data_IF_006725148022
#
_entry.id   IF_006725148022
#
_cell.length_a   1.000
_cell.length_b   1.000
_cell.length_c   1.000
_cell.angle_alpha   90.00
_cell.angle_beta   90.00
_cell.angle_gamma   90.00
#
_symmetry.space_group_name_H-M   'P 1'
#
loop_
_entity.id
_entity.type
_entity.pdbx_description
1 polymer ?
#
# COMPACT_ATOMS: atom_id res chain seq x y z
N UNK A 1 -18.56 27.41 14.48
CA UNK A 1 -18.41 25.69 14.39
C UNK A 1 -17.05 24.91 14.12
N UNK A 2 -16.78 24.07 14.79
CA UNK A 2 -15.62 23.59 14.80
C UNK A 2 -15.80 22.60 13.87
N UNK A 3 -15.20 22.78 12.58
CA UNK A 3 -15.18 22.07 11.15
C UNK A 3 -13.89 20.97 11.52
N UNK A 4 -14.48 19.70 12.19
CA UNK A 4 -13.49 18.09 12.59
C UNK A 4 -13.67 17.66 11.12
N UNK A 5 -12.44 17.63 10.60
CA UNK A 5 -11.73 17.70 9.28
C UNK A 5 -12.08 15.62 9.53
N UNK A 6 -12.98 14.97 8.35
CA UNK A 6 -13.12 14.06 8.49
C UNK A 6 -12.00 13.35 7.89
N UNK A 7 -11.06 12.87 8.86
CA UNK A 7 -9.68 11.95 8.07
C UNK A 7 -10.10 10.84 7.78
N UNK A 8 -9.62 10.89 6.50
CA UNK A 8 -10.35 9.63 5.60
C UNK A 8 -9.36 8.56 5.80
N UNK A 9 -10.20 7.77 6.62
CA UNK A 9 -10.03 6.49 7.32
C UNK A 9 -9.36 5.84 5.97
N UNK A 10 -8.22 5.32 5.72
CA UNK A 10 -8.05 4.54 4.46
C UNK A 10 -7.92 2.81 5.36
N UNK A 11 -8.72 2.46 4.79
CA UNK A 11 -8.34 1.11 4.89
C UNK A 11 -7.67 -0.26 4.01
N UNK A 12 -6.34 -0.54 4.32
CA UNK A 12 -5.82 -1.23 3.56
C UNK A 12 -5.54 -2.63 4.09
N UNK A 13 -5.26 -3.51 3.56
CA UNK A 13 -5.11 -5.19 3.99
C UNK A 13 -4.26 -5.64 3.12
N UNK A 14 -3.70 -6.69 3.21
CA UNK A 14 -2.46 -7.38 2.69
C UNK A 14 -2.82 -8.28 1.68
N UNK A 15 -2.27 -8.05 0.11
CA UNK A 15 -2.78 -8.00 -1.38
C UNK A 15 -3.81 -6.80 -1.73
N UNK A 16 -3.60 -6.27 -1.14
CA UNK A 16 -4.37 -4.79 -1.53
C UNK A 16 -3.20 -4.21 -2.61
N UNK A 17 -3.56 -3.70 -3.51
CA UNK A 17 -2.60 -2.92 -4.23
C UNK A 17 -2.81 -1.27 -4.40
N UNK A 18 -2.21 -0.75 -4.34
CA UNK A 18 -2.21 1.22 -3.71
C UNK A 18 -1.62 1.59 -4.96
N UNK A 19 -2.28 2.60 -6.07
CA UNK A 19 -1.62 3.11 -7.18
C UNK A 19 -1.71 4.76 -6.54
N UNK A 20 -0.28 5.13 -6.50
CA UNK A 20 -0.46 6.70 -5.88
C UNK A 20 0.94 7.32 -6.99
N UNK A 21 0.43 8.33 -6.52
CA UNK A 21 1.33 9.71 -7.89
C UNK A 21 2.53 10.06 -7.04
N UNK A 22 3.95 9.62 -7.05
CA UNK A 22 5.20 9.97 -6.43
C UNK A 22 5.50 11.17 -6.28
N UNK A 23 6.17 11.59 -5.82
CA UNK A 23 6.97 12.90 -5.33
C UNK A 23 7.59 13.87 -7.26
N UNK A 24 7.70 12.72 -8.07
CA UNK A 24 7.98 12.86 -9.31
C UNK A 24 7.25 12.98 -10.21
N UNK A 25 5.66 13.00 -10.17
CA UNK A 25 4.44 12.83 -10.69
C UNK A 25 3.98 11.78 -11.63
N UNK A 26 4.89 10.87 -10.73
CA UNK A 26 4.68 9.57 -11.88
C UNK A 26 4.10 8.75 -11.33
N UNK A 27 2.88 7.86 -11.84
CA UNK A 27 2.37 7.20 -10.96
C UNK A 27 2.95 5.40 -10.99
N UNK A 28 2.96 5.22 -9.78
CA UNK A 28 3.45 4.20 -9.27
C UNK A 28 2.39 2.81 -8.15
N UNK A 29 2.58 1.68 -9.07
CA UNK A 29 1.85 0.91 -8.06
C UNK A 29 2.09 -0.12 -6.52
N UNK A 30 2.07 -0.06 -5.57
CA UNK A 30 2.13 -0.80 -5.17
C UNK A 30 1.51 -2.08 -4.38
N UNK A 31 2.06 -3.11 -3.94
CA UNK A 31 1.24 -4.44 -3.37
C UNK A 31 1.68 -4.28 -1.93
N UNK A 32 0.65 -4.41 -0.79
CA UNK A 32 1.05 -4.60 0.35
C UNK A 32 1.15 -6.33 0.54
N UNK A 33 1.73 -7.25 1.10
CA UNK A 33 2.50 -7.98 1.45
C UNK A 33 2.40 -8.36 3.11
N UNK A 34 2.54 -9.35 3.83
CA UNK A 34 3.38 -9.80 4.73
C UNK A 34 4.55 -10.02 4.42
N UNK A 35 5.74 -9.25 5.10
CA UNK A 35 7.27 -9.78 4.84
C UNK A 35 7.93 -10.05 6.39
N UNK A 36 9.12 -10.80 6.36
CA UNK A 36 9.79 -10.61 7.07
C UNK A 36 11.23 -9.60 7.61
N UNK A 37 11.60 -8.76 8.42
CA UNK A 37 12.60 -8.39 8.27
C UNK A 37 13.78 -9.11 8.58
N UNK A 38 14.84 -8.44 8.22
CA UNK A 38 16.09 -9.10 8.41
C UNK A 38 16.49 -9.82 10.19
N UNK A 39 15.63 -9.49 10.96
CA UNK A 39 15.46 -9.84 12.03
C UNK A 39 14.93 -10.91 12.31
N UNK A 40 13.91 -11.25 11.19
CA UNK A 40 13.53 -12.66 11.78
C UNK A 40 12.11 -12.18 11.80
N UNK A 41 11.85 -11.05 12.31
CA UNK A 41 10.53 -10.20 12.85
C UNK A 41 8.95 -10.09 11.67
N UNK A 42 7.77 -10.18 12.07
CA UNK A 42 6.98 -10.32 11.20
C UNK A 42 6.36 -8.45 10.83
N UNK A 43 6.29 -7.90 9.98
CA UNK A 43 5.79 -6.89 9.41
C UNK A 43 5.02 -7.00 8.43
N UNK A 44 4.89 -5.87 7.59
CA UNK A 44 4.28 -5.73 6.27
C UNK A 44 5.10 -5.04 5.50
N UNK A 45 5.42 -5.36 4.29
CA UNK A 45 5.53 -4.66 2.89
C UNK A 45 4.74 -3.77 1.84
N UNK A 46 5.75 -3.31 1.45
CA UNK A 46 5.47 -2.16 -0.13
C UNK A 46 6.62 -2.95 -1.19
N UNK A 47 5.71 -3.73 -2.07
CA UNK A 47 6.38 -4.20 -3.43
C UNK A 47 6.47 -2.80 -4.72
N UNK A 48 6.98 -2.55 -5.11
CA UNK A 48 6.51 -1.60 -6.45
C UNK A 48 6.51 -2.76 -7.51
N UNK A 49 5.23 -2.89 -7.99
CA UNK A 49 4.71 -3.96 -9.00
C UNK A 49 5.51 -2.98 -10.44
N UNK A 50 5.67 -1.81 -10.57
CA UNK A 50 6.70 -1.65 -11.73
C UNK A 50 7.75 -1.98 -11.91
N UNK A 51 8.50 -2.25 -10.31
CA UNK A 51 10.17 -1.89 -10.32
C UNK A 51 10.08 -3.52 -9.28
N UNK A 52 9.64 -4.71 -9.61
CA UNK A 52 9.34 -5.50 -8.61
C UNK A 52 11.41 -6.23 -8.01
N UNK A 53 11.92 -6.02 -9.30
CA UNK A 53 13.39 -6.35 -8.13
C UNK A 53 14.16 -6.01 -7.11
N UNK A 54 13.44 -4.48 -6.84
CA UNK A 54 13.67 -3.80 -5.83
C UNK A 54 13.04 -4.65 -4.49
N UNK A 55 13.90 -4.69 -3.79
CA UNK A 55 13.60 -4.90 -2.12
C UNK A 55 12.25 -4.40 -1.65
N UNK A 56 11.69 -5.19 -0.93
CA UNK A 56 10.34 -4.80 -0.28
C UNK A 56 10.67 -3.77 0.46
N UNK A 57 9.89 -2.13 0.59
CA UNK A 57 10.16 -1.48 1.71
C UNK A 57 9.17 -1.92 2.82
N UNK A 58 9.90 -2.31 4.12
CA UNK A 58 9.42 -3.10 4.79
C UNK A 58 8.63 -1.99 6.28
N UNK A 59 7.49 -2.41 6.93
CA UNK A 59 7.26 -1.30 7.91
C UNK A 59 6.60 -2.83 8.98
N UNK A 60 7.12 -2.34 10.44
CA UNK A 60 6.64 -3.16 11.65
C UNK A 60 4.93 -3.03 11.86
N UNK A 61 4.24 -2.43 11.51
CA UNK A 61 2.60 -2.45 11.54
C UNK A 61 1.72 -1.37 10.07
N UNK A 62 0.65 -1.72 9.95
CA UNK A 62 -0.16 -1.27 8.69
C UNK A 62 -0.23 -0.05 9.18
N UNK A 63 -0.43 0.40 10.06
CA UNK A 63 -0.36 2.40 10.80
C UNK A 63 0.37 2.72 10.05
N UNK A 64 2.18 2.10 9.78
CA UNK A 64 2.87 3.10 8.85
C UNK A 64 2.94 2.91 7.99
N UNK A 65 2.31 2.08 7.39
CA UNK A 65 1.72 1.53 5.66
C UNK A 65 0.80 2.58 5.48
N UNK A 66 0.05 2.86 5.91
CA UNK A 66 -1.26 3.63 5.97
C UNK A 66 -0.81 5.49 5.86
N UNK A 67 0.46 5.48 7.08
CA UNK A 67 0.38 6.89 7.23
C UNK A 67 1.24 7.27 5.35
N UNK A 68 1.61 6.66 4.95
CA UNK A 68 2.66 6.68 4.09
C UNK A 68 1.75 7.38 2.60
N UNK A 69 0.48 6.39 2.88
CA UNK A 69 -0.42 7.30 2.11
C UNK A 69 -1.22 8.47 1.64
N UNK A 70 -1.26 8.58 3.14
CA UNK A 70 -1.97 9.63 4.00
C UNK A 70 -1.65 10.75 3.14
N UNK A 71 -0.49 11.08 2.95
CA UNK A 71 -0.01 11.89 2.22
C UNK A 71 0.56 12.45 1.17
N UNK A 72 0.00 10.85 0.15
CA UNK A 72 -0.14 11.26 -1.22
C UNK A 72 -1.50 11.02 -1.97
N UNK A 73 -1.87 11.35 -3.14
CA UNK A 73 -2.80 11.30 -3.61
C UNK A 73 -2.79 9.42 -4.35
N UNK A 74 -3.73 8.83 -3.81
CA UNK A 74 -3.82 7.45 -3.79
C UNK A 74 -5.30 6.91 -4.08
N UNK A 75 -5.16 5.67 -4.84
CA UNK A 75 -6.22 4.84 -4.73
C UNK A 75 -5.92 3.20 -4.74
N UNK A 76 -7.18 3.44 -4.04
CA UNK A 76 -6.99 1.43 -3.40
C UNK A 76 -7.62 1.19 -4.87
N UNK A 77 -6.73 -0.40 -5.29
CA UNK A 77 -7.64 -1.36 -6.01
C UNK A 77 -7.11 -2.67 -5.22
N UNK A 78 -8.70 -3.24 -4.99
CA UNK A 78 -9.49 -4.11 -4.48
C UNK A 78 -9.44 -4.84 -5.02
N UNK A 79 -8.89 -6.75 -4.85
CA UNK A 79 -9.02 -7.17 -5.47
C UNK A 79 -10.07 -7.97 -5.78
N UNK A 80 -11.38 -7.76 -5.34
CA UNK A 80 -12.58 -7.85 -4.88
C UNK A 80 -13.28 -7.98 -6.62
N UNK A 81 -12.31 -7.44 -7.91
CA UNK A 81 -12.93 -7.49 -9.18
C UNK A 81 -12.27 -8.64 -10.45
N UNK A 82 -10.88 -8.91 -9.72
CA UNK A 82 -10.49 -10.44 -10.16
C UNK A 82 -11.49 -11.29 -10.10
N UNK A 83 -12.41 -11.12 -10.61
CA UNK A 83 -12.93 -12.99 -11.27
C UNK A 83 -11.83 -13.76 -12.32
N UNK A 84 -11.08 -14.20 -11.54
CA UNK A 84 -9.75 -15.44 -12.24
C UNK A 84 -11.14 -16.43 -12.70
N UNK A 85 -11.39 -15.94 -13.88
CA UNK A 85 -11.97 -16.90 -15.03
C UNK A 85 -11.12 -17.89 -15.38
N UNK A 86 -10.88 -18.73 -14.67
CA UNK A 86 -10.06 -20.26 -15.23
C UNK A 86 -10.23 -20.54 -16.88
N UNK A 87 -9.33 -20.51 -17.30
CA UNK A 87 -8.86 -20.53 -18.56
C UNK A 87 -8.28 -22.08 -18.84
#
# INVERSE_FOLDING_TARGET
MKFIEKTQQIELEVGDVVECINSSGKKIRYIVIRAWDTNGLWGYGLVDLDNSEQLPQLFDDMGEVIKEFVSLSHRIIKSVNLELREV
#
